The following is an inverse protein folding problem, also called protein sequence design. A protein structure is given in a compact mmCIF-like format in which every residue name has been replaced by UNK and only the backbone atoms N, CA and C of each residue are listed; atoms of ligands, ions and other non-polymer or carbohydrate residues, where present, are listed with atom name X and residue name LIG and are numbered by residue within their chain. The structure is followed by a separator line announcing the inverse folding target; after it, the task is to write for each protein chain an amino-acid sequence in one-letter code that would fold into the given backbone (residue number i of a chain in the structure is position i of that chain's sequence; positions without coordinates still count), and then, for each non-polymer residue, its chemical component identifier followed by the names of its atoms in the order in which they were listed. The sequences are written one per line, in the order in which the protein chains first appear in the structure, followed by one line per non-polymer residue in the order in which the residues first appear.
data_IF_363709481692
#
_entry.id   IF_363709481692
#
_cell.length_a   1.000
_cell.length_b   1.000
_cell.length_c   1.000
_cell.angle_alpha   90.00
_cell.angle_beta   90.00
_cell.angle_gamma   90.00
#
_symmetry.space_group_name_H-M   'P 1'
#
loop_
_entity.id
_entity.type
_entity.pdbx_description
1 polymer ?
#
# COMPACT_ATOMS: atom_id res chain seq x y z
N UNK A 1 7.85 17.90 -7.79
CA UNK A 1 8.18 16.91 -6.82
C UNK A 1 7.56 15.78 -6.94
N UNK A 2 8.63 14.66 -6.88
CA UNK A 2 8.25 13.17 -7.09
C UNK A 2 7.52 12.64 -5.74
N UNK A 3 6.63 12.11 -5.45
CA UNK A 3 6.12 11.58 -4.39
C UNK A 3 6.58 9.97 -4.74
N UNK A 4 7.24 9.60 -3.59
CA UNK A 4 8.10 8.33 -3.49
C UNK A 4 6.98 7.40 -2.89
N UNK A 5 6.65 5.84 -3.13
CA UNK A 5 6.35 4.85 -2.19
C UNK A 5 7.25 3.71 -2.26
N UNK A 6 7.06 3.40 -0.76
CA UNK A 6 8.26 1.86 -0.70
C UNK A 6 7.46 1.21 -0.13
N UNK A 7 7.72 -0.08 -1.05
CA UNK A 7 7.05 -1.68 -0.12
C UNK A 7 7.78 -1.72 0.82
N UNK A 8 6.94 -2.35 2.42
CA UNK A 8 7.35 -2.45 3.30
C UNK A 8 6.63 -3.89 3.25
N UNK A 9 7.35 -4.65 3.99
CA UNK A 9 7.09 -6.09 4.12
C UNK A 9 6.65 -6.30 5.79
N UNK A 10 5.77 -7.34 6.08
CA UNK A 10 5.00 -7.21 6.98
C UNK A 10 5.13 -8.72 7.37
N UNK A 11 5.00 -9.15 8.76
CA UNK A 11 4.47 -10.46 9.01
C UNK A 11 3.07 -10.59 9.87
N UNK A 12 2.11 -11.15 9.15
CA UNK A 12 1.16 -11.31 9.77
C UNK A 12 0.40 -12.56 10.64
N UNK A 13 -0.40 -12.73 11.35
CA UNK A 13 -0.73 -13.62 12.02
C UNK A 13 -1.94 -13.50 12.22
N UNK A 14 -2.68 -15.02 11.69
CA UNK A 14 -3.89 -15.26 11.74
C UNK A 14 -4.35 -16.61 12.81
N UNK A 15 -5.14 -16.22 13.69
CA UNK A 15 -5.81 -17.44 14.86
C UNK A 15 -5.66 -18.83 14.44
N UNK A 16 -6.14 -18.94 13.29
CA UNK A 16 -6.53 -20.48 12.59
C UNK A 16 -5.62 -20.97 11.06
N UNK A 17 -4.59 -19.78 11.31
CA UNK A 17 -3.58 -20.32 9.92
C UNK A 17 -2.08 -19.92 10.36
N UNK A 18 -1.24 -20.20 9.18
CA UNK A 18 0.00 -20.08 9.75
C UNK A 18 0.52 -18.47 9.00
N UNK A 19 1.49 -18.10 10.30
CA UNK A 19 2.32 -16.62 9.82
C UNK A 19 2.35 -16.67 8.72
N UNK A 20 1.88 -15.18 7.81
CA UNK A 20 2.26 -14.92 6.51
C UNK A 20 2.51 -13.66 6.33
N UNK A 21 3.60 -13.29 5.24
CA UNK A 21 4.22 -12.36 4.64
C UNK A 21 3.03 -11.52 3.96
N UNK A 22 2.93 -10.51 4.23
CA UNK A 22 1.96 -9.74 3.64
C UNK A 22 3.09 -8.04 2.89
N UNK A 23 2.71 -7.30 2.22
CA UNK A 23 3.34 -6.40 1.69
C UNK A 23 2.02 -5.07 1.63
N UNK A 24 3.01 -4.23 2.32
CA UNK A 24 2.11 -2.70 2.55
C UNK A 24 2.97 -1.54 1.66
N UNK A 25 2.38 -0.06 1.90
CA UNK A 25 3.27 0.53 1.31
C UNK A 25 3.69 1.60 2.45
N UNK A 26 4.64 2.62 1.95
CA UNK A 26 4.83 3.44 3.12
C UNK A 26 5.24 4.73 2.22
N UNK A 27 4.90 5.53 2.53
CA UNK A 27 5.28 7.18 1.81
C UNK A 27 5.62 8.17 2.67
N UNK A 28 6.37 9.24 2.10
CA UNK A 28 6.46 10.74 3.02
C UNK A 28 6.70 11.32 2.03
N UNK A 29 6.09 12.63 2.14
CA UNK A 29 5.65 13.73 1.26
C UNK A 29 6.12 15.11 2.45
N UNK A 30 7.23 16.03 2.68
CA UNK A 30 6.79 17.37 3.22
C UNK A 30 6.63 16.57 4.78
N UNK A 31 6.27 17.60 5.48
CA UNK A 31 6.06 17.12 7.02
C UNK A 31 4.89 15.58 6.98
N UNK A 32 4.31 15.48 6.26
CA UNK A 32 2.84 14.05 5.75
C UNK A 32 3.78 12.56 5.60
N UNK A 33 3.17 11.70 6.62
CA UNK A 33 3.72 10.66 6.16
C UNK A 33 2.17 9.59 6.65
N UNK A 34 2.60 8.14 5.29
CA UNK A 34 1.46 7.90 5.63
C UNK A 34 2.12 5.74 5.59
N UNK A 35 1.70 4.96 6.37
CA UNK A 35 1.78 3.83 6.02
C UNK A 35 0.94 2.94 6.09
N UNK A 36 0.66 2.05 5.42
CA UNK A 36 -0.36 1.00 5.73
C UNK A 36 0.14 -0.40 4.77
N UNK A 37 0.11 -1.65 6.14
CA UNK A 37 0.48 -2.62 6.10
C UNK A 37 -0.36 -3.76 5.76
N UNK A 38 0.03 -4.85 5.53
CA UNK A 38 -0.82 -5.84 4.80
C UNK A 38 -2.47 -5.43 3.56
N UNK A 39 -1.76 -5.41 2.99
CA UNK A 39 -2.12 -4.80 1.64
C UNK A 39 -2.52 -6.19 1.04
N UNK A 40 -1.65 -6.72 0.51
CA UNK A 40 -1.46 -7.71 -0.15
C UNK A 40 -0.61 -8.84 0.24
N UNK A 41 -0.63 -10.17 0.16
CA UNK A 41 0.18 -11.16 0.09
C UNK A 41 0.89 -11.32 -1.16
N UNK A 42 0.93 -10.60 -2.59
CA UNK A 42 1.44 -10.46 -3.54
C UNK A 42 2.22 -9.43 -3.86
N UNK A 43 3.76 -9.85 -3.81
CA UNK A 43 4.34 -8.60 -3.88
C UNK A 43 4.19 -7.91 -4.64
N UNK A 44 4.32 -8.35 -6.43
CA UNK A 44 3.93 -7.93 -7.57
C UNK A 44 2.57 -6.56 -7.43
N UNK A 45 1.72 -7.09 -7.11
CA UNK A 45 0.04 -6.35 -6.55
C UNK A 45 0.34 -5.18 -6.09
N UNK A 46 1.29 -5.03 -4.74
CA UNK A 46 1.49 -3.93 -3.98
C UNK A 46 2.66 -2.98 -4.99
N UNK A 47 3.90 -3.73 -6.02
CA UNK A 47 4.64 -3.03 -6.62
C UNK A 47 3.81 -2.40 -7.71
N UNK A 48 2.53 -3.11 -8.28
CA UNK A 48 1.76 -2.27 -9.50
C UNK A 48 1.17 -1.00 -8.78
N UNK A 49 0.55 -1.03 -7.39
CA UNK A 49 0.10 0.28 -6.99
C UNK A 49 0.84 1.25 -6.65
N UNK A 50 2.08 0.97 -5.72
CA UNK A 50 3.55 1.70 -5.81
C UNK A 50 3.36 3.04 -7.03
N UNK A 51 3.31 1.94 -7.95
CA UNK A 51 3.88 2.55 -9.25
C UNK A 51 2.94 3.50 -9.77
N UNK A 52 1.62 2.70 -9.86
CA UNK A 52 0.30 3.86 -9.74
C UNK A 52 0.10 4.97 -9.25
N UNK A 53 0.64 5.09 -7.86
CA UNK A 53 0.19 5.81 -7.13
C UNK A 53 1.40 6.74 -7.15
N UNK A 54 2.55 6.42 -7.55
CA UNK A 54 3.56 7.54 -7.86
C UNK A 54 3.55 8.36 -9.12
N UNK A 55 2.61 7.89 -10.19
CA UNK A 55 2.46 8.26 -11.69
C UNK A 55 1.51 8.84 -11.75
N UNK A 56 0.21 9.09 -10.33
CA UNK A 56 -0.35 10.00 -10.35
C UNK A 56 -0.48 11.11 -9.11
N UNK A 57 0.65 10.81 -8.61
CA UNK A 57 1.19 11.80 -7.72
C UNK A 57 0.41 11.94 -6.29
N UNK A 58 -0.33 10.71 -5.83
CA UNK A 58 -0.90 10.51 -4.74
C UNK A 58 -0.16 11.26 -3.70
N UNK A 59 -0.83 12.07 -2.51
CA UNK A 59 0.21 12.39 -1.29
C UNK A 59 -0.30 11.80 -0.24
N UNK A 60 0.28 11.46 0.58
CA UNK A 60 0.09 10.57 1.67
C UNK A 60 -1.38 10.89 2.58
N UNK A 61 -1.79 11.86 2.39
CA UNK A 61 -2.94 12.15 2.76
C UNK A 61 -4.13 11.85 2.37
N UNK A 62 -4.28 11.03 1.13
CA UNK A 62 -5.07 11.13 -0.08
C UNK A 62 -4.93 9.66 -0.02
N UNK A 63 -3.61 9.00 0.48
CA UNK A 63 -3.47 7.45 0.15
C UNK A 63 -4.51 6.63 0.72
N UNK A 64 -5.12 6.84 1.85
CA UNK A 64 -6.12 5.59 1.95
C UNK A 64 -7.87 5.95 1.34
N UNK A 65 -7.74 7.15 1.08
CA UNK A 65 -8.85 7.28 0.52
C UNK A 65 -8.67 6.65 -1.04
N UNK A 66 -7.72 6.54 -1.75
CA UNK A 66 -7.18 6.00 -3.08
C UNK A 66 -7.91 4.64 -2.76
N UNK A 67 -7.04 4.25 -2.01
CA UNK A 67 -6.91 2.44 -1.10
C UNK A 67 -8.11 2.23 -1.15
N UNK A 68 -9.21 2.61 -0.22
CA UNK A 68 -10.79 2.14 -0.43
C UNK A 68 -11.38 2.32 -1.44
N UNK A 69 -11.04 3.18 -2.50
CA UNK A 69 -11.98 3.31 -3.62
C UNK A 69 -11.74 2.07 -4.46
N UNK A 70 -10.37 1.54 -4.48
CA UNK A 70 -9.81 0.39 -5.45
C UNK A 70 -10.03 -0.79 -4.56
N UNK A 71 -10.49 -1.11 -3.49
CA UNK A 71 -10.48 -2.27 -2.96
C UNK A 71 -12.15 -2.02 -3.39
N UNK A 72 -12.81 -1.02 -2.79
CA UNK A 72 -14.17 -1.40 -2.98
C UNK A 72 -14.73 -1.69 -4.31
N UNK A 73 -13.71 -1.06 -5.38
CA UNK A 73 -14.45 -1.26 -6.69
C UNK A 73 -13.09 -3.08 -7.22
N UNK A 74 -12.78 -3.45 -6.50
CA UNK A 74 -11.93 -4.85 -6.65
C UNK A 74 -10.99 -4.66 -7.86
N UNK A 75 -10.74 -3.33 -8.11
CA UNK A 75 -9.34 -3.01 -9.21
C UNK A 75 -7.88 -3.62 -8.61
N UNK A 76 -7.89 -3.93 -7.20
CA UNK A 76 -6.41 -3.98 -6.76
C UNK A 76 -6.49 -6.00 -6.91
N UNK A 77 -7.34 -6.25 -6.94
CA UNK A 77 -7.13 -8.03 -7.20
C UNK A 77 -6.87 -8.95 -7.89
#
# INVERSE_FOLDING_TARGET
MKIKYKIIETKEFAEDSEPYIAYGLSCSFGSESAEIGDISPNREAVERLADLLEREEVEPVHLFDVLYDMLASGSFR
#
